data_IF_327313686049
#
_entry.id   IF_327313686049
#
_cell.length_a   1.000
_cell.length_b   1.000
_cell.length_c   1.000
_cell.angle_alpha   90.00
_cell.angle_beta   90.00
_cell.angle_gamma   90.00
#
_symmetry.space_group_name_H-M   'P 1'
#
loop_
_entity.id
_entity.type
_entity.pdbx_description
1 polymer ?
#
# COMPACT_ATOMS: atom_id res chain seq x y z
N UNK A 1 88.12 26.01 41.21
CA UNK A 1 87.00 25.50 40.60
C UNK A 1 85.71 26.21 40.40
N UNK A 2 85.93 26.12 39.35
CA UNK A 2 84.78 26.45 38.89
C UNK A 2 83.15 25.64 37.71
N UNK A 3 82.36 25.32 38.22
CA UNK A 3 81.31 24.73 37.78
C UNK A 3 80.47 25.54 36.89
N UNK A 4 80.85 25.60 35.47
CA UNK A 4 80.36 25.92 34.24
C UNK A 4 78.90 25.32 34.14
N UNK A 5 77.77 26.13 34.65
CA UNK A 5 76.54 25.91 34.44
C UNK A 5 76.45 25.92 32.76
N UNK A 6 76.50 25.07 32.13
CA UNK A 6 75.75 25.29 30.44
C UNK A 6 74.52 25.14 30.75
N UNK A 7 73.64 26.24 30.60
CA UNK A 7 72.59 26.45 29.78
C UNK A 7 71.96 26.13 28.59
N UNK A 8 71.73 24.77 28.81
CA UNK A 8 70.94 24.28 27.38
C UNK A 8 70.24 25.15 26.96
N UNK A 9 69.69 26.04 25.93
CA UNK A 9 68.74 26.55 25.44
C UNK A 9 68.23 25.35 24.12
N UNK A 10 66.98 25.09 24.62
CA UNK A 10 66.18 24.26 24.31
C UNK A 10 65.26 24.98 23.34
N UNK A 11 65.52 25.66 21.87
CA UNK A 11 65.48 25.88 21.37
C UNK A 11 63.46 25.29 20.60
N UNK A 12 62.83 25.77 21.43
CA UNK A 12 60.96 24.91 21.11
C UNK A 12 60.95 25.22 19.59
N UNK A 13 61.10 23.90 19.07
CA UNK A 13 60.71 23.88 17.30
C UNK A 13 58.90 23.26 17.74
N UNK A 14 58.43 24.80 17.90
CA UNK A 14 57.04 24.32 17.81
C UNK A 14 56.64 23.79 16.40
N UNK A 15 55.88 22.25 16.29
CA UNK A 15 55.59 21.78 15.07
C UNK A 15 53.80 22.31 15.46
N UNK A 16 53.79 23.34 14.46
CA UNK A 16 52.22 23.55 14.01
C UNK A 16 51.99 22.11 13.31
N UNK A 17 50.97 21.32 13.71
CA UNK A 17 50.58 20.45 13.45
C UNK A 17 49.29 20.65 13.21
N UNK A 18 49.44 21.73 11.81
CA UNK A 18 47.46 21.87 11.44
C UNK A 18 46.96 20.50 10.84
N UNK A 19 46.53 20.19 12.00
CA UNK A 19 45.06 19.34 11.96
C UNK A 19 43.99 19.47 10.88
N UNK A 20 44.23 18.65 9.76
CA UNK A 20 43.05 18.77 9.12
C UNK A 20 42.17 17.77 9.85
N UNK A 21 41.13 18.29 10.31
CA UNK A 21 40.06 18.31 10.89
C UNK A 21 39.21 17.89 9.88
N UNK A 22 39.34 16.58 9.16
CA UNK A 22 38.50 16.11 7.87
C UNK A 22 36.89 15.94 8.55
N UNK A 23 36.10 16.80 8.29
CA UNK A 23 34.44 16.81 9.12
C UNK A 23 34.05 15.53 7.76
N UNK A 24 34.11 14.17 8.29
CA UNK A 24 32.91 13.41 7.60
C UNK A 24 31.76 14.36 8.48
N UNK A 25 30.83 14.89 7.20
CA UNK A 25 30.01 14.55 7.18
C UNK A 25 28.71 13.60 6.99
N UNK A 26 28.45 13.04 7.73
CA UNK A 26 27.24 12.11 7.45
C UNK A 26 26.45 12.50 6.36
N UNK A 27 26.83 11.42 5.24
CA UNK A 27 25.78 12.25 4.13
C UNK A 27 24.14 11.17 4.72
N UNK A 28 23.79 11.74 5.03
CA UNK A 28 22.48 11.76 5.67
C UNK A 28 22.04 11.06 3.93
N UNK A 29 21.66 10.26 3.75
CA UNK A 29 20.92 9.85 2.81
C UNK A 29 19.11 10.16 3.32
N UNK A 30 18.83 11.21 2.20
CA UNK A 30 17.50 11.45 2.38
C UNK A 30 17.12 10.35 1.86
N UNK A 31 16.52 9.54 2.75
CA UNK A 31 15.25 8.64 2.21
C UNK A 31 14.11 9.44 1.77
N UNK A 32 14.54 9.77 0.12
CA UNK A 32 12.96 10.15 0.09
C UNK A 32 11.86 9.06 -0.13
N UNK A 33 11.19 9.72 0.79
CA UNK A 33 9.77 8.88 0.98
C UNK A 33 9.51 9.09 2.44
N UNK A 34 8.57 9.76 2.76
CA UNK A 34 7.73 9.41 3.87
C UNK A 34 7.09 7.80 4.35
N UNK A 35 6.75 7.85 5.62
CA UNK A 35 6.12 6.24 5.80
C UNK A 35 5.19 6.18 4.88
N UNK A 36 5.05 4.94 4.44
CA UNK A 36 3.73 4.89 3.53
C UNK A 36 2.48 4.59 4.41
N UNK A 37 1.38 5.00 4.38
CA UNK A 37 0.12 5.49 5.36
C UNK A 37 -0.65 4.73 4.15
N UNK A 38 -1.76 4.21 4.23
CA UNK A 38 -2.91 3.88 3.81
C UNK A 38 -4.12 4.68 4.42
N UNK A 39 -4.81 5.20 3.62
CA UNK A 39 -6.19 6.08 3.69
C UNK A 39 -7.59 5.53 3.77
N UNK A 40 -7.99 4.58 2.73
CA UNK A 40 -8.63 4.28 2.41
C UNK A 40 -9.11 2.99 1.48
N UNK A 41 -9.87 2.19 1.28
CA UNK A 41 -10.13 1.82 0.56
C UNK A 41 -11.50 2.33 -1.07
N UNK A 42 -11.57 2.09 -1.91
CA UNK A 42 -12.77 2.28 -2.89
C UNK A 42 -12.77 1.76 -4.13
N UNK A 43 -14.02 0.71 -4.47
CA UNK A 43 -14.95 0.66 -3.76
C UNK A 43 -14.86 0.03 -2.48
N UNK A 44 -15.73 -0.23 -1.48
CA UNK A 44 -15.37 -0.77 -0.03
C UNK A 44 -16.00 -2.51 -0.60
N UNK A 45 -17.02 -2.65 -1.40
CA UNK A 45 -17.78 -3.55 -1.97
C UNK A 45 -17.73 -3.71 -3.13
N UNK A 46 -17.83 -5.25 -3.34
CA UNK A 46 -17.35 -5.87 -4.51
C UNK A 46 -18.14 -7.65 -4.74
N UNK A 47 -18.24 -7.71 -5.54
CA UNK A 47 -18.71 -9.28 -6.28
C UNK A 47 -17.83 -10.60 -5.79
N UNK A 48 -18.38 -11.43 -5.53
CA UNK A 48 -17.79 -12.39 -5.18
C UNK A 48 -17.30 -13.35 -6.62
N UNK A 49 -17.41 -13.04 -7.49
CA UNK A 49 -16.67 -13.20 -8.78
C UNK A 49 -15.66 -12.86 -9.32
N UNK A 50 -15.26 -11.53 -8.57
CA UNK A 50 -13.63 -10.98 -8.38
C UNK A 50 -13.82 -10.23 -9.85
N UNK A 51 -12.95 -9.62 -10.23
CA UNK A 51 -12.11 -9.44 -11.68
C UNK A 51 -12.38 -7.61 -11.30
N UNK A 52 -12.31 -7.11 -10.12
CA UNK A 52 -13.03 -5.94 -9.86
C UNK A 52 -12.04 -4.98 -10.01
N UNK A 53 -11.36 -3.59 -10.12
CA UNK A 53 -10.48 -3.03 -10.15
C UNK A 53 -10.77 -2.53 -8.36
N UNK A 54 -10.10 -1.95 -7.62
CA UNK A 54 -10.15 -1.54 -6.19
C UNK A 54 -8.81 -0.55 -6.15
N UNK A 55 -9.41 0.62 -6.04
CA UNK A 55 -8.26 1.63 -5.44
C UNK A 55 -7.70 1.41 -4.07
N UNK A 56 -6.56 1.76 -3.85
CA UNK A 56 -5.96 1.42 -2.31
C UNK A 56 -5.57 3.18 -2.30
N UNK A 57 -6.35 4.08 -1.68
CA UNK A 57 -5.77 5.08 -1.36
C UNK A 57 -4.83 4.95 -0.05
N UNK A 58 -3.48 6.22 -0.93
CA UNK A 58 -2.43 6.12 1.13
C UNK A 58 -1.75 7.79 0.54
N UNK A 59 -0.56 6.93 1.03
CA UNK A 59 0.56 8.06 0.83
C UNK A 59 1.73 7.28 0.98
N UNK A 60 3.11 8.28 -0.36
CA UNK A 60 4.34 7.76 -0.08
C UNK A 60 3.95 6.32 -0.79
N UNK A 61 3.58 5.64 -1.48
CA UNK A 61 3.66 4.46 -1.89
C UNK A 61 5.05 4.53 -3.17
N UNK A 62 6.21 3.67 -2.66
CA UNK A 62 7.27 3.62 -3.25
C UNK A 62 6.73 3.03 -4.99
N UNK A 63 7.32 3.84 -5.60
CA UNK A 63 7.26 3.13 -7.17
C UNK A 63 8.39 2.19 -7.91
N UNK A 64 9.36 2.07 -6.94
CA UNK A 64 10.61 1.02 -7.21
C UNK A 64 10.36 -0.66 -6.41
N UNK A 65 9.73 -0.46 -6.16
CA UNK A 65 8.95 -1.84 -5.13
C UNK A 65 8.03 -2.80 -5.37
N UNK A 66 7.47 -3.54 -5.25
CA UNK A 66 6.27 -4.49 -5.53
C UNK A 66 5.19 -4.41 -4.38
N UNK A 67 3.78 -4.11 -4.31
CA UNK A 67 2.84 -4.96 -3.60
C UNK A 67 2.12 -5.69 -4.26
N UNK A 68 1.98 -6.34 -2.96
CA UNK A 68 1.26 -7.80 -3.10
C UNK A 68 0.00 -7.54 -2.03
N UNK A 69 -1.78 -7.48 -2.51
CA UNK A 69 -3.14 -6.99 -1.92
C UNK A 69 -3.33 -8.25 -1.64
N UNK A 70 -4.05 -8.58 -0.53
CA UNK A 70 -5.20 -9.45 0.43
C UNK A 70 -5.89 -8.94 0.37
N UNK A 71 -7.17 -9.92 0.06
CA UNK A 71 -8.49 -9.83 0.25
C UNK A 71 -8.97 -10.92 1.48
N UNK A 72 -8.89 -10.79 2.77
CA UNK A 72 -8.90 -11.74 3.78
C UNK A 72 -8.04 -12.70 3.65
N UNK A 73 -8.37 -14.11 3.08
CA UNK A 73 -7.30 -15.33 3.17
C UNK A 73 -6.59 -15.12 1.45
N UNK A 74 -7.57 -14.51 0.48
CA UNK A 74 -7.15 -14.69 -1.24
C UNK A 74 -6.22 -13.46 -1.54
N UNK A 75 -5.43 -14.11 -2.36
CA UNK A 75 -4.35 -12.74 -3.52
C UNK A 75 -5.31 -12.45 -4.13
N UNK A 76 -4.91 -10.91 -4.67
CA UNK A 76 -5.28 -10.04 -5.64
C UNK A 76 -4.31 -10.66 -6.60
N UNK A 77 -5.18 -10.57 -8.00
CA UNK A 77 -4.45 -11.28 -8.97
C UNK A 77 -3.64 -10.46 -9.61
N UNK A 78 -3.65 -9.26 -9.75
CA UNK A 78 -3.08 -7.98 -9.86
C UNK A 78 -3.02 -6.93 -9.01
N UNK A 79 -2.09 -6.60 -8.82
CA UNK A 79 -1.94 -4.78 -8.11
C UNK A 79 -0.79 -4.16 -9.11
N UNK A 80 -1.45 -2.86 -9.66
CA UNK A 80 -0.66 -1.91 -10.40
C UNK A 80 0.00 -0.78 -9.64
N UNK A 81 0.69 0.13 -9.17
CA UNK A 81 1.06 1.26 -8.65
C UNK A 81 0.92 2.09 -9.53
N UNK A 82 -0.57 3.34 -9.72
CA UNK A 82 -0.74 4.06 -10.47
C UNK A 82 0.61 5.60 -9.78
N UNK A 83 0.21 5.82 -8.77
CA UNK A 83 0.78 6.90 -8.47
C UNK A 83 0.95 6.63 -6.80
N UNK A 84 1.97 7.80 -6.54
CA UNK A 84 2.46 7.71 -5.00
C UNK A 84 1.31 7.34 -3.61
N UNK A 85 0.47 7.86 -4.62
CA UNK A 85 -0.69 8.03 -3.49
C UNK A 85 -2.36 6.42 -3.96
N UNK A 86 -1.54 6.21 -4.89
CA UNK A 86 -2.79 5.23 -5.81
C UNK A 86 -2.40 3.60 -5.78
N UNK A 87 -2.80 3.02 -5.33
CA UNK A 87 -2.72 1.27 -5.96
C UNK A 87 -3.56 0.74 -6.39
N UNK A 88 -3.69 0.40 -7.49
CA UNK A 88 -5.25 -0.44 -8.17
C UNK A 88 -4.83 -1.95 -7.67
N UNK A 89 -5.80 -2.31 -7.43
CA UNK A 89 -5.67 -3.66 -7.02
C UNK A 89 -6.97 -4.43 -7.75
N UNK A 90 -6.86 -5.83 -8.24
CA UNK A 90 -8.13 -6.44 -9.34
C UNK A 90 -8.27 -7.78 -7.79
N UNK A 91 -9.69 -7.67 -7.23
CA UNK A 91 -10.35 -8.40 -6.04
C UNK A 91 -10.42 -10.00 -6.76
N UNK A 92 -9.84 -10.70 -5.89
CA UNK A 92 -9.74 -12.53 -6.09
C UNK A 92 -11.10 -13.06 -6.46
N UNK A 93 -10.82 -13.84 -7.32
CA UNK A 93 -12.07 -15.02 -7.98
C UNK A 93 -12.76 -15.74 -6.54
N UNK A 94 -13.96 -16.08 -6.74
CA UNK A 94 -14.24 -17.33 -5.51
C UNK A 94 -13.99 -16.63 -4.26
N UNK A 95 -14.17 -15.52 -3.78
CA UNK A 95 -14.66 -14.85 -2.49
C UNK A 95 -15.75 -15.07 -1.92
N UNK A 96 -16.08 -15.68 -0.13
CA UNK A 96 -17.21 -15.81 0.13
C UNK A 96 -17.74 -14.84 0.71
N UNK A 97 -19.18 -14.47 0.63
CA UNK A 97 -19.93 -13.24 1.06
C UNK A 97 -19.65 -12.87 2.22
N UNK A 98 -19.46 -11.79 2.84
CA UNK A 98 -18.66 -10.99 4.04
C UNK A 98 -17.97 -10.01 3.78
N UNK A 99 -17.35 -9.76 4.90
CA UNK A 99 -16.21 -8.55 5.45
C UNK A 99 -15.00 -8.99 5.36
N UNK A 100 -14.22 -8.62 4.59
CA UNK A 100 -13.10 -9.04 4.88
C UNK A 100 -11.65 -7.87 5.34
N UNK A 101 -10.73 -8.32 5.85
CA UNK A 101 -9.72 -7.55 6.08
C UNK A 101 -8.99 -7.28 4.31
N UNK A 102 -8.26 -6.07 4.71
CA UNK A 102 -7.57 -5.58 3.12
C UNK A 102 -5.85 -5.91 3.35
N UNK A 103 -5.32 -6.42 3.42
CA UNK A 103 -3.38 -6.80 3.42
C UNK A 103 -3.11 -5.88 2.78
N UNK A 104 -2.11 -5.24 2.57
CA UNK A 104 -1.31 -4.76 1.74
C UNK A 104 0.16 -5.14 2.15
N UNK A 105 1.12 -5.21 1.53
CA UNK A 105 2.64 -5.87 1.75
C UNK A 105 3.44 -5.48 0.62
N UNK A 106 4.67 -4.74 1.08
CA UNK A 106 5.55 -4.31 0.19
C UNK A 106 6.77 -5.22 -0.02
N UNK A 107 7.33 -5.22 -0.93
CA UNK A 107 8.48 -6.29 -1.02
C UNK A 107 9.72 -5.93 -0.04
N UNK A 108 9.68 -4.71 0.61
CA UNK A 108 10.44 -3.79 1.45
C UNK A 108 10.14 -4.54 2.96
N UNK A 109 9.05 -5.25 3.18
CA UNK A 109 9.18 -6.34 4.17
C UNK A 109 7.81 -5.62 4.94
N UNK A 110 7.27 -4.25 4.86
CA UNK A 110 6.03 -3.69 5.52
C UNK A 110 5.00 -4.21 5.42
N UNK A 111 4.23 -4.33 5.94
CA UNK A 111 2.71 -4.44 5.87
C UNK A 111 1.87 -3.59 6.51
N UNK A 112 0.32 -3.43 5.62
CA UNK A 112 -0.56 -2.79 6.74
C UNK A 112 -1.45 -3.40 6.08
N UNK A 113 -3.03 -3.34 7.25
CA UNK A 113 -4.09 -3.74 7.67
C UNK A 113 -5.19 -3.06 7.41
N UNK A 114 -5.88 -3.09 6.85
CA UNK A 114 -7.28 -1.95 6.76
C UNK A 114 -8.15 -3.51 7.60
N UNK A 115 -8.98 -3.22 8.83
CA UNK A 115 -9.77 -4.32 9.16
C UNK A 115 -11.31 -3.84 8.47
N UNK A 116 -11.87 -5.17 8.05
CA UNK A 116 -13.14 -5.18 7.75
C UNK A 116 -13.30 -3.97 6.24
N UNK A 117 -11.92 -3.91 5.80
CA UNK A 117 -11.78 -2.84 4.37
C UNK A 117 -12.34 -3.42 3.03
N UNK A 118 -13.09 -4.49 3.19
CA UNK A 118 -14.06 -4.74 1.83
C UNK A 118 -14.71 -5.52 2.13
N UNK A 119 -15.83 -5.54 1.93
CA UNK A 119 -17.05 -6.24 2.06
C UNK A 119 -17.20 -7.43 0.08
N UNK A 120 -17.46 -8.40 0.16
CA UNK A 120 -17.95 -9.30 -0.59
C UNK A 120 -18.83 -9.31 -0.39
N UNK A 121 -19.88 -9.18 -1.45
CA UNK A 121 -21.51 -9.50 -1.90
C UNK A 121 -21.71 -10.42 -3.33
N UNK A 122 -22.97 -11.35 -2.82
CA UNK A 122 -23.46 -11.94 -4.59
C UNK A 122 -23.70 -11.20 -4.98
N UNK A 123 -23.47 -10.59 -6.14
CA UNK A 123 -23.99 -9.38 -7.22
C UNK A 123 -24.74 -11.09 -8.38
N UNK A 124 -24.38 -11.93 -8.61
CA UNK A 124 -24.61 -12.38 -9.56
C UNK A 124 -26.46 -13.03 -9.07
N UNK A 125 -26.93 -13.35 -7.96
CA UNK A 125 -28.28 -13.61 -8.36
C UNK A 125 -29.85 -12.76 -8.48
N UNK A 126 -28.95 -11.01 -8.68
CA UNK A 126 -30.79 -10.32 -8.33
C UNK A 126 -30.98 -9.87 -9.78
N UNK A 127 -30.09 -9.79 -10.69
CA UNK A 127 -30.09 -8.75 -12.31
C UNK A 127 -31.35 -10.09 -13.14
N UNK A 128 -31.11 -11.07 -13.07
CA UNK A 128 -32.01 -12.02 -13.36
C UNK A 128 -33.44 -12.12 -12.48
N UNK A 129 -33.68 -12.49 -11.51
CA UNK A 129 -34.90 -12.70 -11.28
C UNK A 129 -35.58 -11.21 -11.01
N UNK A 130 -35.41 -10.07 -11.32
CA UNK A 130 -35.88 -8.92 -11.63
C UNK A 130 -36.65 -8.60 -12.88
N UNK A 131 -35.78 -9.67 -13.75
CA UNK A 131 -36.69 -9.52 -15.48
C UNK A 131 -37.04 -10.40 -15.67
N UNK A 132 -37.10 -11.74 -15.14
CA UNK A 132 -38.05 -12.90 -15.22
C UNK A 132 -39.59 -13.00 -14.85
N UNK A 133 -39.77 -11.93 -14.30
CA UNK A 133 -40.81 -11.73 -13.13
C UNK A 133 -41.70 -10.76 -13.69
N UNK A 134 -41.70 -10.10 -14.76
CA UNK A 134 -42.55 -9.70 -15.78
C UNK A 134 -43.95 -10.61 -15.78
N UNK A 135 -44.61 -10.54 -14.70
CA UNK A 135 -45.80 -10.96 -14.73
C UNK A 135 -46.86 -11.38 -16.29
N UNK A 136 -46.75 -11.99 -16.82
CA UNK A 136 -47.43 -12.30 -18.11
C UNK A 136 -49.02 -12.37 -17.46
N UNK A 137 -49.92 -11.35 -17.00
CA UNK A 137 -50.60 -11.73 -16.69
C UNK A 137 -52.09 -11.84 -18.06
N UNK A 138 -52.15 -13.08 -18.16
CA UNK A 138 -52.67 -14.42 -18.47
C UNK A 138 -53.91 -14.43 -18.17
N UNK A 139 -54.84 -13.45 -17.84
CA UNK A 139 -56.20 -13.02 -17.32
C UNK A 139 -57.02 -12.08 -18.33
N UNK A 140 -57.36 -12.60 -19.58
CA UNK A 140 -58.34 -12.20 -20.33
C UNK A 140 -58.61 -13.70 -20.91
N UNK A 141 -60.18 -14.45 -20.49
CA UNK A 141 -60.79 -15.46 -21.33
C UNK A 141 -62.06 -14.20 -20.91
N UNK A 142 -61.72 -13.48 -22.79
CA UNK A 142 -62.79 -12.72 -23.03
C UNK A 142 -64.14 -14.35 -23.51
N UNK A 143 -65.18 -13.89 -22.27
CA UNK A 143 -66.80 -14.32 -22.74
C UNK A 143 -67.13 -14.03 -23.54
N UNK A 144 -67.28 -14.76 -24.80
CA UNK A 144 -68.02 -13.88 -26.43
C UNK A 144 -69.37 -14.43 -25.51
N UNK A 145 -70.57 -13.85 -25.38
CA UNK A 145 -71.42 -13.91 -25.26
C UNK A 145 -72.29 -14.11 -26.71
N UNK A 146 -73.20 -14.51 -26.73
CA UNK A 146 -74.19 -14.69 -27.87
C UNK A 146 -75.25 -13.92 -27.54
#
# INVERSE_FOLDING_TARGET
RHMTKRKTMYAGWAIFIAGVAATIAPLAGCKQGGEVTILDVDPKVGATQGDQYVKILGKNFRQDIGYTVYFGTKKSAQVTIVDPETLLATTPTGAKVGSVDVLIRGDDGNAFRIPQGFKFEDMGGSVVEGLGSGGVNKKEKGKLAY
#
